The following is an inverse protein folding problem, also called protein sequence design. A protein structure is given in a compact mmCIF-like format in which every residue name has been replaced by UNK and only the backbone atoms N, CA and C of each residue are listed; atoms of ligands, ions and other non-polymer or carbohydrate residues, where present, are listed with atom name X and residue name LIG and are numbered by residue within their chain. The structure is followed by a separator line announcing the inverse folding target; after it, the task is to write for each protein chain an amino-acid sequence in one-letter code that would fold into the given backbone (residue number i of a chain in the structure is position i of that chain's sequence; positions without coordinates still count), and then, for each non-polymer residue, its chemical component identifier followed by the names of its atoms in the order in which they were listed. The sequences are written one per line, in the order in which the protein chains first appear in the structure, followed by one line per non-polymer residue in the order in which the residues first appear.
data_IF_135850604700
#
_entry.id   IF_135850604700
#
_cell.length_a   1.000
_cell.length_b   1.000
_cell.length_c   1.000
_cell.angle_alpha   90.00
_cell.angle_beta   90.00
_cell.angle_gamma   90.00
#
_symmetry.space_group_name_H-M   'P 1'
#
loop_
_entity.id
_entity.type
_entity.pdbx_description
1 polymer ?
#
# COMPACT_ATOMS: atom_id res chain seq x y z
N UNK A 1 -5.75 7.84 -7.41
CA UNK A 1 -4.36 8.47 -8.00
C UNK A 1 -4.02 7.58 -9.42
N UNK A 2 -3.93 8.07 -10.11
CA UNK A 2 -3.74 7.31 -11.36
C UNK A 2 -2.44 6.54 -11.31
N UNK A 3 -2.57 5.37 -12.62
CA UNK A 3 -1.19 4.42 -12.83
C UNK A 3 0.11 5.21 -12.33
N UNK A 4 1.01 6.44 -13.17
CA UNK A 4 1.86 6.94 -12.99
C UNK A 4 2.36 7.27 -11.85
N UNK A 5 1.60 8.14 -11.53
CA UNK A 5 1.91 8.52 -10.10
C UNK A 5 1.67 7.71 -8.96
N UNK A 6 1.41 6.49 -8.76
CA UNK A 6 1.21 5.62 -8.40
C UNK A 6 3.00 4.76 -8.35
N UNK A 7 3.08 4.56 -9.68
CA UNK A 7 4.40 3.60 -10.02
C UNK A 7 5.83 4.79 -9.29
N UNK A 8 5.95 5.86 -9.71
CA UNK A 8 6.73 6.79 -9.04
C UNK A 8 6.84 6.90 -7.36
N UNK A 9 5.37 7.08 -6.66
CA UNK A 9 5.35 6.63 -5.55
C UNK A 9 5.64 5.79 -4.83
N UNK A 10 5.12 4.40 -5.44
CA UNK A 10 5.89 3.48 -5.11
C UNK A 10 7.63 2.82 -5.32
N UNK A 11 7.84 3.50 -6.55
CA UNK A 11 9.42 3.31 -6.61
C UNK A 11 10.12 3.86 -5.44
N UNK A 12 9.74 5.42 -5.15
CA UNK A 12 10.22 6.46 -4.20
C UNK A 12 9.97 5.79 -2.59
N UNK A 13 9.09 5.02 -2.35
CA UNK A 13 8.50 5.18 -0.81
C UNK A 13 8.12 3.00 -0.93
N UNK A 14 8.74 2.37 -1.50
CA UNK A 14 8.48 1.10 -1.08
C UNK A 14 8.44 0.53 0.06
N UNK A 15 9.18 0.95 1.14
CA UNK A 15 10.02 0.49 2.16
C UNK A 15 8.63 1.12 3.43
N UNK A 16 8.33 2.04 3.06
CA UNK A 16 6.63 2.25 3.32
C UNK A 16 5.83 2.13 2.91
N UNK A 17 5.44 1.85 2.03
CA UNK A 17 4.53 0.91 1.30
C UNK A 17 4.35 -0.60 2.02
N UNK A 18 5.84 -1.34 2.11
CA UNK A 18 5.87 -2.88 2.81
C UNK A 18 5.53 -2.47 4.26
N UNK A 19 5.72 -1.43 5.16
CA UNK A 19 5.57 -1.27 6.14
C UNK A 19 3.62 -0.84 6.57
N UNK A 20 3.57 -0.13 5.55
CA UNK A 20 1.50 0.04 5.74
C UNK A 20 0.74 -1.64 5.43
N UNK A 21 1.91 -2.54 4.40
CA UNK A 21 0.72 -4.47 4.11
C UNK A 21 1.97 -5.03 4.61
N UNK A 22 2.15 -5.22 5.54
CA UNK A 22 3.26 -5.72 6.48
C UNK A 22 2.95 -7.36 5.72
N UNK A 23 2.07 -7.70 5.22
CA UNK A 23 1.45 -9.40 4.82
C UNK A 23 2.53 -9.70 3.17
N UNK A 24 3.09 -8.13 2.65
CA UNK A 24 3.71 -8.28 1.11
C UNK A 24 4.30 -8.80 1.41
N UNK A 25 5.11 -9.62 1.04
CA UNK A 25 6.63 -10.16 0.76
C UNK A 25 6.80 -9.51 -0.33
N UNK A 26 8.67 -9.21 -0.02
CA UNK A 26 9.72 -8.97 -0.82
C UNK A 26 9.59 -9.14 -2.81
N UNK A 27 8.69 -10.31 -2.41
CA UNK A 27 9.15 -11.00 -3.90
C UNK A 27 7.58 -10.43 -4.65
N UNK A 28 6.82 -10.36 -4.23
CA UNK A 28 5.11 -9.50 -4.41
C UNK A 28 5.22 -7.95 -4.33
N UNK A 29 5.97 -7.74 -4.05
CA UNK A 29 6.32 -6.36 -4.34
C UNK A 29 7.59 -5.71 -5.38
N UNK A 30 8.10 -6.90 -5.59
CA UNK A 30 8.96 -7.53 -6.79
C UNK A 30 8.48 -7.46 -7.90
N UNK A 31 7.30 -8.14 -8.14
CA UNK A 31 6.11 -8.22 -8.79
C UNK A 31 5.47 -7.40 -9.11
N UNK A 32 4.38 -6.37 -8.05
CA UNK A 32 3.86 -5.02 -8.15
C UNK A 32 4.38 -4.33 -9.20
N UNK A 33 5.84 -3.94 -9.09
CA UNK A 33 7.10 -3.09 -9.82
C UNK A 33 6.43 -1.29 -9.98
N UNK A 34 5.36 -1.20 -9.29
CA UNK A 34 4.77 0.21 -9.22
C UNK A 34 3.63 0.08 -10.46
N UNK A 35 3.10 -1.66 -10.54
CA UNK A 35 1.52 -1.20 -11.15
C UNK A 35 0.53 -1.41 -10.30
N UNK A 36 -0.23 -0.41 -10.62
CA UNK A 36 -1.06 -0.24 -9.51
C UNK A 36 -2.42 -1.16 -9.77
N UNK A 37 -2.85 -1.89 -11.03
CA UNK A 37 -3.55 -3.27 -11.31
C UNK A 37 -3.43 -4.65 -10.41
N UNK A 38 -1.59 -4.69 -10.44
CA UNK A 38 -1.27 -5.58 -9.66
C UNK A 38 -1.21 -5.47 -8.32
N UNK A 39 -0.80 -4.52 -7.80
CA UNK A 39 -0.89 -3.69 -6.27
C UNK A 39 -2.12 -4.40 -5.51
N UNK A 40 -3.54 -3.81 -6.33
CA UNK A 40 -4.51 -3.46 -6.09
C UNK A 40 -5.34 -5.24 -5.82
N UNK A 41 -4.69 -6.28 -6.77
CA UNK A 41 -5.60 -7.57 -7.12
C UNK A 41 -4.30 -8.51 -5.87
N UNK A 42 -3.31 -8.09 -5.55
CA UNK A 42 -2.69 -9.08 -5.02
C UNK A 42 -3.23 -8.41 -3.34
N UNK A 43 -3.16 -6.88 -3.20
CA UNK A 43 -3.28 -6.80 -1.72
C UNK A 43 -4.59 -7.48 -1.22
N UNK A 44 -5.44 -6.98 -2.59
CA UNK A 44 -7.10 -7.65 -1.86
C UNK A 44 -6.87 -8.90 -2.08
N UNK A 45 -6.57 -10.10 -3.01
CA UNK A 45 -6.21 -11.32 -2.72
C UNK A 45 -5.75 -11.67 -1.14
N UNK A 46 -4.39 -11.16 -0.54
CA UNK A 46 -3.64 -11.43 0.46
C UNK A 46 -5.06 -10.71 1.88
N UNK A 47 -5.44 -9.44 1.68
CA UNK A 47 -6.22 -8.84 2.83
C UNK A 47 -7.74 -9.56 3.00
N UNK A 48 -8.13 -9.58 1.72
CA UNK A 48 -9.42 -10.20 1.40
C UNK A 48 -10.24 -8.65 1.45
N UNK A 49 -9.39 -7.54 1.37
CA UNK A 49 -11.07 -6.38 0.99
C UNK A 49 -10.76 -5.84 -0.44
N UNK A 50 -11.75 -5.30 -0.62
CA UNK A 50 -11.97 -4.23 -1.63
C UNK A 50 -11.25 -3.59 -2.37
N UNK A 51 -10.87 -3.70 -3.40
CA UNK A 51 -10.11 -2.27 -4.05
C UNK A 51 -10.32 -1.01 -3.73
N UNK A 52 -11.79 -0.46 -3.56
CA UNK A 52 -11.61 0.69 -3.22
C UNK A 52 -11.05 1.03 -2.08
N UNK A 53 -11.40 0.10 -0.73
CA UNK A 53 -10.85 0.13 0.12
C UNK A 53 -9.31 0.49 0.47
N UNK A 54 -8.69 -0.15 -0.78
CA UNK A 54 -7.20 -0.18 -1.10
C UNK A 54 -6.90 1.01 -0.81
N UNK A 55 -7.27 1.65 -2.10
CA UNK A 55 -7.19 3.28 -3.09
C UNK A 55 -6.82 3.74 -1.84
N UNK A 56 -8.29 4.14 -0.96
CA UNK A 56 -8.61 5.00 0.69
C UNK A 56 -6.90 4.87 1.02
N UNK A 57 -6.94 3.59 1.33
CA UNK A 57 -5.60 3.62 2.62
C UNK A 57 -4.54 4.13 1.66
N UNK A 58 -4.29 3.08 0.21
CA UNK A 58 -2.86 4.24 -0.10
C UNK A 58 -3.19 5.32 0.07
N UNK A 59 -4.08 6.10 -0.72
CA UNK A 59 -4.21 7.71 -0.72
C UNK A 59 -3.97 8.23 0.80
N UNK A 60 -3.70 7.90 2.05
CA UNK A 60 -3.90 7.68 3.46
C UNK A 60 -2.49 7.84 3.38
N UNK A 61 -1.33 6.75 3.44
CA UNK A 61 -0.49 6.56 3.08
C UNK A 61 0.39 7.61 2.38
N UNK A 62 0.06 8.00 1.23
CA UNK A 62 0.99 8.66 0.41
C UNK A 62 0.34 10.46 1.31
N UNK A 63 -0.65 10.68 2.21
CA UNK A 63 -0.82 12.07 2.65
C UNK A 63 0.08 12.26 3.83
N UNK A 64 0.16 10.75 4.40
CA UNK A 64 0.66 10.85 5.73
C UNK A 64 2.46 10.80 5.46
N UNK A 65 2.75 10.14 4.38
CA UNK A 65 4.66 10.62 3.82
C UNK A 65 4.00 11.85 3.66
N UNK A 66 3.61 12.83 2.87
CA UNK A 66 3.78 13.90 2.17
C UNK A 66 3.45 15.16 3.74
N UNK A 67 2.82 14.40 4.62
CA UNK A 67 2.96 15.70 5.64
C UNK A 67 4.41 15.54 6.71
N UNK A 68 4.95 14.10 6.20
CA UNK A 68 6.20 13.73 7.23
C UNK A 68 5.34 13.67 8.68
N UNK A 69 4.27 12.92 8.66
CA UNK A 69 3.61 12.17 10.17
C UNK A 69 4.59 10.62 10.09
N UNK A 70 5.32 10.50 11.13
CA UNK A 70 5.61 9.49 11.82
C UNK A 70 4.94 8.52 12.33
N UNK A 71 3.65 8.03 11.17
CA UNK A 71 2.34 7.89 11.71
C UNK A 71 3.17 5.68 12.18
N UNK A 72 2.81 5.35 13.20
CA UNK A 72 2.99 4.31 13.39
C UNK A 72 1.97 3.49 12.54
N UNK A 73 2.54 3.11 11.12
CA UNK A 73 2.06 2.35 10.54
C UNK A 73 1.73 0.58 11.25
N UNK A 74 1.85 0.01 12.44
CA UNK A 74 0.75 -0.80 13.77
C UNK A 74 -0.08 -0.89 12.60
N UNK A 75 -0.84 -2.36 12.50
CA UNK A 75 -2.02 -2.51 11.38
C UNK A 75 -3.00 -1.72 12.57
N UNK A 76 -4.03 -0.83 11.43
CA UNK A 76 -5.24 -0.89 11.99
C UNK A 76 -6.34 -1.44 11.20
N UNK A 77 -5.89 -2.20 10.41
CA UNK A 77 -6.42 -3.77 9.53
C UNK A 77 -6.11 -4.91 10.28
N UNK A 78 -6.02 -4.88 12.03
CA UNK A 78 -6.33 -6.26 12.17
C UNK A 78 -7.51 -6.16 12.63
N UNK A 79 -8.60 -7.47 12.35
CA UNK A 79 -10.17 -7.47 12.70
C UNK A 79 -9.80 -7.96 13.71
N UNK A 80 -9.49 -7.63 14.81
CA UNK A 80 -10.02 -7.92 16.68
C UNK A 80 -10.36 -7.09 17.40
N UNK A 81 -12.28 -7.20 17.53
CA UNK A 81 -12.74 -7.17 17.69
C UNK A 81 -12.75 -8.79 18.76
#
# INVERSE_FOLDING_TARGET
MDSKTFKKFFEEHRDKISEAWIKLSDADLKMINGNLDLFLKTVSAIYKVPNEVILKELRAVQKNIEEGINTDYSPRLDPRE
#
